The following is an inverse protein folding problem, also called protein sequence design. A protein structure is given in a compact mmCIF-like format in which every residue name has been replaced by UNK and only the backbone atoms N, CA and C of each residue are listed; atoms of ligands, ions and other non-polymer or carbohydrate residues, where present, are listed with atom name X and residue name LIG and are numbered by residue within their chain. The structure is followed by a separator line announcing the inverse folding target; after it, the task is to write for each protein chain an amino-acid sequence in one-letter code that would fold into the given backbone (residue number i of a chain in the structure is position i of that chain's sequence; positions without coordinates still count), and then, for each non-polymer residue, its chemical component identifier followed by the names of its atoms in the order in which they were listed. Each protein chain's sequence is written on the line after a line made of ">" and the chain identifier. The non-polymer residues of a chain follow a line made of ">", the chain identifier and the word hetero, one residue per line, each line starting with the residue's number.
data_IF_780226970048
#
_entry.id   IF_780226970048
#
_cell.length_a   1.000
_cell.length_b   1.000
_cell.length_c   1.000
_cell.angle_alpha   90.00
_cell.angle_beta   90.00
_cell.angle_gamma   90.00
#
_symmetry.space_group_name_H-M   'P 1'
#
loop_
_entity.id
_entity.type
_entity.pdbx_description
1 polymer ?
#
# COMPACT_ATOMS: atom_id res chain seq x y z
N UNK A 1 19.41 4.86 9.20
CA UNK A 1 17.84 4.96 9.71
C UNK A 1 17.75 6.33 9.10
N UNK A 2 16.17 6.74 9.34
CA UNK A 2 15.80 7.91 9.23
C UNK A 2 16.09 9.49 9.57
N UNK A 3 16.71 9.95 9.56
CA UNK A 3 17.03 11.18 10.22
C UNK A 3 16.73 12.56 9.68
N UNK A 4 16.64 13.30 10.50
CA UNK A 4 16.09 15.06 10.29
C UNK A 4 17.32 15.17 9.44
N UNK A 5 16.50 16.88 9.21
CA UNK A 5 17.56 17.21 8.00
C UNK A 5 19.01 18.01 8.81
N UNK A 6 18.81 18.25 10.14
CA UNK A 6 19.66 18.95 10.87
C UNK A 6 20.77 18.21 10.67
N UNK A 7 20.61 17.26 10.95
CA UNK A 7 21.51 15.56 11.61
C UNK A 7 22.50 15.37 9.99
N UNK A 8 21.30 15.54 8.92
CA UNK A 8 21.86 15.09 7.49
C UNK A 8 23.03 15.79 7.12
N UNK A 9 22.51 17.30 7.76
CA UNK A 9 23.30 18.22 6.96
C UNK A 9 24.81 18.95 7.95
N UNK A 10 24.60 18.47 9.08
CA UNK A 10 25.64 18.12 10.30
C UNK A 10 26.74 17.02 9.59
N UNK A 11 26.37 15.94 9.23
CA UNK A 11 27.47 14.96 8.89
C UNK A 11 27.70 15.12 7.29
N UNK A 12 26.98 15.90 6.46
CA UNK A 12 27.57 16.37 5.43
C UNK A 12 28.75 17.16 5.46
N UNK A 13 28.61 18.10 5.95
CA UNK A 13 29.45 19.33 6.38
C UNK A 13 30.33 19.11 7.15
N UNK A 14 30.69 17.69 8.11
CA UNK A 14 31.92 17.28 8.64
C UNK A 14 32.33 15.64 8.23
N UNK A 15 31.87 15.06 6.95
CA UNK A 15 32.16 14.11 6.25
C UNK A 15 33.67 13.56 6.28
N UNK A 16 34.64 14.82 6.97
CA UNK A 16 35.96 14.47 7.02
C UNK A 16 36.10 13.41 8.51
N UNK A 17 35.18 14.12 9.26
CA UNK A 17 35.17 13.29 11.20
C UNK A 17 34.25 11.86 10.90
N UNK A 18 33.75 11.60 9.94
CA UNK A 18 32.83 10.86 9.61
C UNK A 18 32.85 9.54 8.61
N UNK A 19 34.43 9.01 8.22
CA UNK A 19 35.18 8.05 7.21
C UNK A 19 34.34 6.70 7.25
N UNK A 20 33.07 6.25 6.27
CA UNK A 20 32.52 5.78 6.00
C UNK A 20 30.99 5.81 6.15
N UNK A 21 30.68 6.96 6.60
CA UNK A 21 29.42 7.44 6.68
C UNK A 21 28.67 8.61 5.50
N UNK A 22 27.59 7.90 4.79
CA UNK A 22 27.14 8.51 3.58
C UNK A 22 25.59 8.96 3.81
N UNK A 23 25.29 10.44 3.83
CA UNK A 23 24.03 10.65 3.45
C UNK A 23 23.13 10.42 2.44
N UNK A 24 22.16 9.78 2.08
CA UNK A 24 21.28 9.51 0.96
C UNK A 24 19.90 9.89 1.29
N UNK A 25 19.78 10.78 -0.14
CA UNK A 25 18.42 11.08 0.18
C UNK A 25 17.54 9.96 -0.62
N UNK A 26 16.80 9.51 0.07
CA UNK A 26 15.96 8.27 -0.69
C UNK A 26 14.25 8.86 -0.83
N UNK A 27 13.59 8.51 -1.93
CA UNK A 27 12.34 8.73 -2.10
C UNK A 27 11.40 7.96 -1.12
N UNK A 28 10.68 8.33 -0.41
CA UNK A 28 9.90 7.30 0.50
C UNK A 28 8.22 7.62 0.13
N UNK A 29 7.13 6.50 0.02
CA UNK A 29 6.29 6.46 -0.28
C UNK A 29 5.10 7.99 0.42
N UNK A 30 4.26 8.00 0.50
CA UNK A 30 3.40 8.84 0.97
C UNK A 30 2.18 8.76 0.38
N UNK A 31 0.96 8.13 1.68
CA UNK A 31 -0.73 8.05 1.33
C UNK A 31 -1.18 9.49 2.02
N UNK A 32 -1.50 10.88 1.17
CA UNK A 32 -1.93 11.62 2.33
C UNK A 32 -3.40 11.61 3.01
N UNK A 33 -4.19 10.80 2.50
CA UNK A 33 -5.52 10.41 3.22
C UNK A 33 -5.38 9.47 3.99
N UNK A 34 -4.32 8.91 4.45
CA UNK A 34 -4.08 7.76 5.44
C UNK A 34 -5.22 6.72 5.13
N UNK A 35 -5.72 6.10 6.26
CA UNK A 35 -6.42 4.51 6.31
C UNK A 35 -7.58 4.68 4.52
N UNK A 36 -8.06 6.07 3.96
CA UNK A 36 -8.82 6.18 3.36
C UNK A 36 -8.44 6.05 2.07
N UNK A 37 -9.24 4.75 1.24
CA UNK A 37 -9.47 4.44 0.06
C UNK A 37 -8.00 2.99 0.21
N UNK A 38 -7.29 2.54 1.25
CA UNK A 38 -6.19 1.74 1.65
C UNK A 38 -6.52 0.74 0.71
N UNK A 39 -7.89 -0.57 0.86
CA UNK A 39 -7.71 -1.32 -0.01
C UNK A 39 -7.83 -1.87 -1.47
N UNK A 40 -7.84 -0.21 -1.92
CA UNK A 40 -7.94 0.17 -3.71
C UNK A 40 -6.82 0.85 -3.99
N UNK A 41 -5.77 1.17 -3.10
CA UNK A 41 -4.63 2.16 -3.63
C UNK A 41 -3.70 0.70 -2.92
N UNK A 42 -3.68 0.06 -1.91
CA UNK A 42 -2.86 -1.26 -1.37
C UNK A 42 -1.54 -0.25 -0.80
N UNK A 43 -0.78 -1.13 -0.67
CA UNK A 43 0.86 -0.79 -0.41
C UNK A 43 2.39 -0.61 -0.72
N UNK A 44 3.11 -0.57 -0.40
CA UNK A 44 4.39 -0.54 -0.68
C UNK A 44 5.03 -1.66 -0.09
N UNK A 45 6.88 -2.54 -0.21
CA UNK A 45 7.26 -2.73 0.86
C UNK A 45 8.59 -3.44 0.31
N UNK A 46 9.33 -3.82 0.91
CA UNK A 46 10.11 -4.38 0.38
C UNK A 46 10.23 -5.82 -0.28
N UNK A 47 10.82 -5.71 -1.29
CA UNK A 47 10.93 -6.82 -2.61
C UNK A 47 11.28 -8.15 -1.85
N UNK A 48 10.49 -9.50 -1.01
CA UNK A 48 11.52 -10.81 -0.64
C UNK A 48 11.96 -11.44 -2.00
N UNK A 49 13.21 -11.93 -1.58
CA UNK A 49 14.16 -12.84 -1.96
C UNK A 49 13.58 -13.53 -2.99
N UNK A 50 12.25 -14.43 -3.03
CA UNK A 50 11.61 -15.52 -3.65
C UNK A 50 10.53 -14.73 -4.49
N UNK A 51 10.30 -12.89 -4.07
CA UNK A 51 9.53 -12.59 -5.56
C UNK A 51 10.68 -12.21 -6.59
N UNK A 52 11.53 -11.98 -5.95
CA UNK A 52 12.67 -11.40 -7.82
C UNK A 52 13.07 -12.68 -8.07
N UNK A 53 12.63 -13.82 -8.14
CA UNK A 53 12.30 -14.78 -9.05
C UNK A 53 10.99 -15.10 -10.02
N UNK A 54 10.29 -14.68 -9.89
CA UNK A 54 8.92 -13.99 -10.08
C UNK A 54 9.43 -13.07 -11.66
N UNK A 55 9.16 -13.49 -13.05
CA UNK A 55 8.90 -13.00 -14.20
C UNK A 55 8.71 -11.41 -14.14
N UNK A 56 7.79 -10.98 -13.76
CA UNK A 56 7.58 -9.35 -12.80
C UNK A 56 8.93 -8.87 -12.60
N UNK A 57 9.44 -9.42 -11.61
CA UNK A 57 10.76 -8.38 -10.73
C UNK A 57 11.60 -8.88 -11.29
N UNK A 58 12.46 -10.40 -11.94
CA UNK A 58 13.19 -10.79 -12.31
C UNK A 58 14.37 -9.94 -13.05
N UNK A 59 13.83 -9.04 -13.60
CA UNK A 59 14.66 -8.27 -14.35
C UNK A 59 14.13 -6.25 -13.66
N UNK A 60 15.68 -5.72 -13.17
CA UNK A 60 15.44 -4.47 -12.84
C UNK A 60 15.05 -4.34 -11.57
N UNK A 61 15.22 -5.38 -10.38
CA UNK A 61 14.66 -4.84 -9.26
C UNK A 61 15.76 -5.77 -8.45
N UNK A 62 16.52 -5.43 -7.52
CA UNK A 62 17.16 -5.42 -6.75
C UNK A 62 16.59 -5.74 -5.47
N UNK A 63 17.54 -7.32 -4.32
CA UNK A 63 16.97 -6.90 -2.82
C UNK A 63 17.14 -5.26 -2.06
N UNK A 64 16.33 -5.00 -1.64
CA UNK A 64 16.22 -4.23 -0.64
C UNK A 64 15.26 -2.86 -1.19
N UNK A 65 14.70 -3.07 -2.64
CA UNK A 65 13.95 -2.13 -3.74
C UNK A 65 12.46 -2.44 -2.95
N UNK A 66 11.92 -1.55 -3.12
CA UNK A 66 10.53 -1.30 -2.52
C UNK A 66 9.61 -1.22 -3.89
N UNK A 67 8.70 -2.37 -3.84
CA UNK A 67 7.69 -2.56 -4.45
C UNK A 67 6.08 -2.44 -3.99
N UNK A 68 4.88 -2.57 -4.59
CA UNK A 68 3.53 -2.36 -4.74
C UNK A 68 3.59 -4.26 -4.29
N UNK A 69 2.80 -3.92 -2.83
CA UNK A 69 2.41 -5.42 -2.26
C UNK A 69 0.65 -5.54 -2.28
N UNK A 70 -0.13 -4.64 -2.81
CA UNK A 70 -1.02 -5.20 -2.71
C UNK A 70 -1.90 -3.82 -4.19
N UNK A 71 -3.20 -4.24 -4.37
CA UNK A 71 -3.88 -3.15 -4.90
C UNK A 71 -3.63 -2.53 -6.13
N UNK A 72 -3.89 -1.22 -6.34
CA UNK A 72 -3.22 -0.45 -7.47
C UNK A 72 -1.50 -0.37 -7.70
N UNK A 73 -1.62 -0.24 -6.25
CA UNK A 73 0.40 -0.17 -6.45
C UNK A 73 0.68 -1.57 -6.95
N UNK A 74 0.55 -2.67 -6.84
CA UNK A 74 0.88 -4.18 -7.30
C UNK A 74 0.53 -4.11 -8.58
N UNK A 75 -1.04 -3.91 -8.77
CA UNK A 75 -1.13 -4.17 -9.98
C UNK A 75 -0.79 -3.45 -11.25
N UNK A 76 -0.65 -1.76 -10.87
CA UNK A 76 0.35 -1.51 -11.83
C UNK A 76 1.66 -0.97 -11.55
N UNK A 77 2.80 -1.68 -10.99
CA UNK A 77 3.74 -1.36 -10.14
C UNK A 77 4.57 -1.13 -11.32
N UNK A 78 4.85 -2.26 -12.95
CA UNK A 78 5.47 -1.79 -14.10
C UNK A 78 5.14 -1.17 -14.69
N UNK A 79 4.30 -0.03 -14.38
CA UNK A 79 3.44 1.37 -15.40
C UNK A 79 4.04 2.41 -14.08
N UNK A 80 4.53 2.46 -12.74
CA UNK A 80 4.53 3.19 -11.81
C UNK A 80 5.90 3.17 -11.49
N UNK A 81 6.72 2.13 -11.43
CA UNK A 81 7.73 1.91 -11.02
C UNK A 81 9.22 2.55 -11.79
N UNK A 82 8.90 2.65 -12.76
CA UNK A 82 9.87 3.73 -13.77
C UNK A 82 11.02 3.10 -14.20
N UNK A 83 12.67 3.25 -14.54
CA UNK A 83 13.64 2.44 -14.73
C UNK A 83 14.70 3.38 -13.77
N UNK A 84 15.28 2.31 -13.21
CA UNK A 84 16.41 2.49 -12.61
C UNK A 84 17.66 3.17 -13.06
N UNK A 85 18.30 4.04 -12.93
CA UNK A 85 19.63 4.28 -13.58
C UNK A 85 20.89 3.64 -13.06
N UNK A 86 22.26 4.22 -13.67
CA UNK A 86 23.17 3.73 -12.81
C UNK A 86 24.24 4.47 -12.83
N UNK A 87 25.00 4.72 -12.01
CA UNK A 87 26.30 5.46 -11.60
C UNK A 87 27.27 4.57 -11.79
N UNK A 88 28.65 4.65 -12.44
CA UNK A 88 29.83 3.82 -12.46
C UNK A 88 30.63 5.02 -11.78
N UNK A 89 31.52 3.94 -10.62
CA UNK A 89 31.98 5.35 -9.75
C UNK A 89 33.07 4.25 -9.73
N UNK A 90 34.22 5.19 -9.31
CA UNK A 90 36.06 4.12 -9.48
C UNK A 90 36.44 4.47 -7.95
N UNK A 91 36.71 3.42 -6.94
CA UNK A 91 36.83 3.56 -5.46
C UNK A 91 38.15 3.04 -5.64
N UNK A 92 38.89 3.46 -3.90
CA UNK A 92 40.18 3.58 -3.62
C UNK A 92 40.49 2.21 -2.91
N UNK A 93 41.03 1.66 -2.40
CA UNK A 93 41.20 0.36 -1.75
C UNK A 93 40.59 0.55 -0.22
N UNK A 94 40.41 1.51 0.22
CA UNK A 94 39.37 1.95 1.34
C UNK A 94 38.15 2.08 1.27
N UNK A 95 37.58 2.30 -0.40
CA UNK A 95 35.86 2.04 -0.63
C UNK A 95 35.84 3.35 -0.96
N UNK A 96 36.54 4.60 -0.61
CA UNK A 96 36.33 5.92 -1.06
C UNK A 96 35.50 6.19 -2.14
N UNK A 97 35.00 7.05 -2.99
CA UNK A 97 34.70 7.32 -4.53
C UNK A 97 35.37 8.40 -4.78
N UNK A 98 36.15 7.82 -5.99
CA UNK A 98 37.40 9.17 -5.72
C UNK A 98 36.62 10.03 -7.36
N UNK A 99 36.39 8.86 -8.06
CA UNK A 99 35.62 9.71 -9.52
C UNK A 99 34.91 8.69 -10.09
N UNK A 100 33.25 10.19 -10.51
CA UNK A 100 32.51 9.23 -11.56
C UNK A 100 32.31 9.04 -12.75
N UNK A 101 32.55 7.53 -13.32
CA UNK A 101 32.95 7.40 -14.30
C UNK A 101 32.04 7.41 -15.70
N UNK A 102 30.61 7.23 -14.88
CA UNK A 102 29.75 7.25 -16.10
C UNK A 102 28.79 7.10 -15.26
N UNK A 103 27.16 7.93 -16.12
CA UNK A 103 25.77 7.87 -15.34
C UNK A 103 24.95 7.21 -16.40
N UNK A 104 23.62 6.90 -16.10
CA UNK A 104 22.27 6.69 -16.74
C UNK A 104 21.59 6.97 -15.48
N UNK A 105 21.02 7.99 -16.23
CA UNK A 105 19.88 8.92 -15.71
C UNK A 105 18.24 7.87 -15.43
N UNK A 106 17.66 7.87 -14.18
CA UNK A 106 16.78 7.03 -13.96
C UNK A 106 15.51 7.71 -15.02
N UNK A 107 14.77 6.71 -15.02
CA UNK A 107 13.23 7.16 -16.05
C UNK A 107 12.55 7.59 -15.02
N UNK A 108 11.34 8.26 -14.85
CA UNK A 108 10.37 8.26 -13.34
C UNK A 108 9.16 7.54 -14.04
N UNK A 109 8.74 6.57 -13.21
CA UNK A 109 7.37 6.19 -13.57
C UNK A 109 6.39 7.01 -14.10
N UNK A 110 4.94 6.52 -14.22
CA UNK A 110 4.11 7.05 -14.66
C UNK A 110 3.14 7.63 -13.81
N UNK A 111 2.16 8.49 -14.75
CA UNK A 111 1.40 8.84 -13.19
C UNK A 111 -0.17 8.08 -13.80
N UNK A 112 -0.95 8.19 -12.86
CA UNK A 112 -1.84 7.23 -12.80
C UNK A 112 -3.01 7.83 -12.36
N UNK A 113 -4.12 7.63 -13.49
CA UNK A 113 -5.64 8.83 -12.78
C UNK A 113 -6.60 7.62 -12.37
N UNK A 114 -7.17 7.49 -11.83
CA UNK A 114 -8.20 6.41 -10.81
C UNK A 114 -9.90 7.37 -11.28
N UNK A 115 -10.59 6.40 -11.54
CA UNK A 115 -12.12 6.98 -11.55
C UNK A 115 -12.54 6.83 -9.83
N UNK A 116 -11.69 6.64 -8.84
CA UNK A 116 -12.29 6.99 -7.59
C UNK A 116 -12.15 8.20 -7.06
N UNK A 117 -13.81 8.86 -6.74
CA UNK A 117 -13.89 9.96 -6.50
C UNK A 117 -13.22 10.16 -4.47
N UNK A 118 -12.66 11.07 -3.70
CA UNK A 118 -11.86 10.66 -2.52
C UNK A 118 -13.17 11.32 -1.89
N UNK A 119 -13.79 12.42 -2.17
CA UNK A 119 -14.72 12.46 -1.21
C UNK A 119 -16.25 11.75 -1.14
N UNK A 120 -16.65 10.76 -2.27
CA UNK A 120 -17.59 9.50 -2.37
C UNK A 120 -16.81 8.74 -1.58
N UNK A 121 -15.65 8.31 -1.67
CA UNK A 121 -15.13 7.60 -1.32
C UNK A 121 -15.21 6.99 0.65
N UNK A 122 -14.55 8.26 0.64
CA UNK A 122 -14.50 8.82 2.30
C UNK A 122 -15.93 8.95 2.66
N UNK A 123 -17.05 9.14 2.13
CA UNK A 123 -18.45 9.11 2.90
C UNK A 123 -18.91 7.43 2.91
N UNK A 124 -17.95 6.51 1.83
CA UNK A 124 -18.83 5.66 1.66
C UNK A 124 -18.38 5.02 2.94
N UNK A 125 -16.80 4.87 2.96
CA UNK A 125 -16.03 4.59 3.95
C UNK A 125 -17.04 4.68 5.82
N UNK A 126 -17.26 5.82 5.75
CA UNK A 126 -17.58 6.88 7.41
C UNK A 126 -19.41 5.72 7.31
N UNK A 127 -20.05 5.76 6.05
CA UNK A 127 -21.38 5.42 6.31
C UNK A 127 -21.20 3.94 6.62
N UNK A 128 -20.60 3.10 5.67
CA UNK A 128 -20.28 1.32 6.17
C UNK A 128 -19.66 0.77 7.59
N UNK A 129 -18.53 2.18 8.14
CA UNK A 129 -18.46 1.71 9.58
C UNK A 129 -19.81 1.77 10.66
N UNK A 130 -20.29 3.24 10.04
CA UNK A 130 -21.48 3.12 11.26
C UNK A 130 -22.79 2.19 11.04
N UNK A 131 -22.62 2.21 9.86
CA UNK A 131 -23.58 1.20 9.36
C UNK A 131 -23.66 -0.68 10.42
N UNK A 132 -22.43 -0.92 10.03
CA UNK A 132 -21.37 -2.40 10.95
C UNK A 132 -21.81 -1.82 12.61
N UNK A 133 -21.11 -0.91 12.71
CA UNK A 133 -21.51 -0.48 14.53
C UNK A 133 -22.82 -0.40 14.77
N UNK A 134 -23.90 -0.18 13.91
CA UNK A 134 -25.25 0.07 13.84
C UNK A 134 -25.82 -1.53 14.29
N UNK A 135 -24.92 -2.60 12.87
CA UNK A 135 -25.18 -3.82 13.07
C UNK A 135 -25.37 -4.61 14.17
N UNK A 136 -24.23 -4.37 14.88
CA UNK A 136 -23.60 -4.64 16.63
C UNK A 136 -24.88 -4.63 17.52
N UNK A 137 -25.41 -3.17 17.33
CA UNK A 137 -26.46 -3.18 18.74
C UNK A 137 -27.55 -3.91 18.73
N UNK A 138 -27.68 -4.54 17.20
CA UNK A 138 -28.81 -5.66 17.09
C UNK A 138 -28.76 -7.37 17.74
N UNK A 139 -29.99 -7.79 17.97
CA UNK A 139 -29.84 -9.06 18.76
C UNK A 139 -30.58 -10.18 17.57
N UNK A 140 -29.81 -11.20 17.29
CA UNK A 140 -30.37 -12.09 16.65
C UNK A 140 -31.54 -12.37 17.03
N UNK A 141 -32.78 -13.17 16.18
CA UNK A 141 -33.87 -13.26 16.80
C UNK A 141 -33.73 -15.06 17.10
N UNK A 142 -32.50 -15.24 16.55
CA UNK A 142 -32.58 -17.39 16.51
C UNK A 142 -31.60 -17.04 18.13
N UNK A 143 -31.21 -16.85 18.51
CA UNK A 143 -30.15 -17.09 19.65
C UNK A 143 -29.32 -16.00 20.37
N UNK A 144 -30.59 -14.87 20.36
CA UNK A 144 -30.82 -13.71 20.99
C UNK A 144 -29.14 -13.46 21.73
N UNK A 145 -28.22 -13.49 20.80
CA UNK A 145 -27.04 -12.63 21.03
C UNK A 145 -26.72 -11.68 20.19
N UNK A 146 -25.86 -11.03 20.44
CA UNK A 146 -25.54 -9.39 19.55
C UNK A 146 -24.71 -10.24 18.38
N UNK A 147 -25.07 -9.02 16.90
CA UNK A 147 -24.39 -9.51 16.04
C UNK A 147 -22.70 -9.12 16.05
N UNK A 148 -22.33 -10.03 15.51
CA UNK A 148 -21.02 -9.74 15.72
C UNK A 148 -20.31 -9.00 14.72
N UNK A 149 -20.75 -8.42 13.63
CA UNK A 149 -20.95 -7.97 12.18
C UNK A 149 -18.81 -7.64 12.09
N UNK A 150 -18.24 -8.75 11.83
CA UNK A 150 -16.63 -8.63 11.84
C UNK A 150 -16.28 -7.81 10.40
N UNK A 151 -16.60 -7.71 9.68
CA UNK A 151 -16.18 -6.81 8.31
C UNK A 151 -17.63 -6.70 7.35
N UNK A 152 -17.31 -5.70 6.48
CA UNK A 152 -17.88 -5.69 5.45
C UNK A 152 -17.39 -4.51 4.29
N UNK A 153 -18.28 -4.56 3.13
CA UNK A 153 -17.69 -3.81 2.26
C UNK A 153 -18.78 -3.01 1.40
N UNK A 154 -18.85 -2.32 0.54
CA UNK A 154 -19.76 -1.63 -0.13
C UNK A 154 -18.98 -0.84 -1.62
N UNK A 155 -19.59 -1.21 -2.60
CA UNK A 155 -19.08 -0.52 -4.12
C UNK A 155 -20.13 0.43 -4.37
N UNK A 156 -19.65 1.57 -5.42
CA UNK A 156 -20.13 2.25 -5.79
C UNK A 156 -19.71 2.69 -7.48
N UNK A 157 -20.78 2.07 -8.24
CA UNK A 157 -20.61 2.33 -9.42
C UNK A 157 -21.02 2.96 -10.42
N UNK A 158 -20.72 4.17 -11.36
CA UNK A 158 -21.55 4.47 -12.43
C UNK A 158 -22.18 3.76 -13.21
N UNK A 159 -23.43 3.51 -13.47
CA UNK A 159 -24.09 2.56 -14.19
C UNK A 159 -24.17 2.78 -15.65
N UNK A 160 -23.44 3.98 -16.27
CA UNK A 160 -23.33 4.21 -17.53
C UNK A 160 -22.45 4.16 -18.20
N UNK A 161 -21.28 4.85 -17.00
CA UNK A 161 -19.97 4.24 -17.70
C UNK A 161 -18.99 2.88 -17.13
N UNK A 162 -19.76 2.42 -16.11
CA UNK A 162 -19.23 1.31 -15.50
C UNK A 162 -17.78 1.56 -14.43
N UNK A 163 -17.81 2.74 -14.57
CA UNK A 163 -16.54 3.55 -13.59
C UNK A 163 -17.15 3.28 -12.17
N UNK A 164 -15.80 2.72 -11.31
CA UNK A 164 -15.80 2.51 -10.17
C UNK A 164 -15.41 4.07 -9.39
N UNK A 165 -16.90 4.23 -8.58
CA UNK A 165 -16.03 5.98 -8.05
C UNK A 165 -16.42 6.13 -6.16
N UNK A 166 -16.43 4.12 -5.96
CA UNK A 166 -16.19 4.05 -4.56
C UNK A 166 -15.73 2.86 -4.21
N UNK A 167 -15.19 1.95 -3.53
CA UNK A 167 -14.71 0.54 -3.64
C UNK A 167 -14.17 0.71 -2.14
N UNK A 168 -14.65 0.08 -1.03
CA UNK A 168 -14.60 0.26 0.27
C UNK A 168 -14.75 -1.63 1.05
N UNK A 169 -13.73 -1.47 1.56
CA UNK A 169 -13.50 -2.77 2.64
C UNK A 169 -13.67 -2.46 4.21
N UNK A 170 -14.15 -2.73 5.46
CA UNK A 170 -14.21 -2.50 6.83
C UNK A 170 -13.89 -4.06 7.13
N UNK A 171 -13.00 -3.90 7.85
CA UNK A 171 -12.11 -3.06 8.39
C UNK A 171 -10.77 -2.61 7.91
N UNK A 172 -10.27 -1.53 7.97
CA UNK A 172 -9.36 -0.65 7.28
C UNK A 172 -8.06 -0.79 7.93
N UNK A 173 -6.75 -0.21 7.00
CA UNK A 173 -5.40 0.18 8.08
C UNK A 173 -4.66 1.33 7.20
N UNK A 174 -3.83 1.85 8.06
CA UNK A 174 -3.01 2.79 7.29
C UNK A 174 -2.04 2.53 6.64
N UNK A 175 -1.91 2.51 5.08
CA UNK A 175 -0.65 2.08 4.14
C UNK A 175 0.54 2.72 4.68
N UNK A 176 0.37 3.96 5.13
CA UNK A 176 2.03 4.49 5.64
C UNK A 176 2.11 3.84 6.20
N UNK A 177 1.84 2.66 7.14
CA UNK A 177 2.54 2.42 8.58
C UNK A 177 4.07 1.27 7.73
N UNK A 178 3.56 0.57 6.47
CA UNK A 178 3.95 -0.05 5.94
C UNK A 178 5.56 0.67 5.12
N UNK A 179 5.68 2.13 4.87
CA UNK A 179 7.13 3.16 4.89
C UNK A 179 8.02 2.71 5.71
N UNK A 180 9.34 2.38 5.08
CA UNK A 180 9.87 2.16 5.84
C UNK A 180 10.48 0.94 6.70
N UNK A 181 9.36 -0.10 6.74
CA UNK A 181 8.91 -1.25 7.13
C UNK A 181 8.08 -1.29 8.20
N UNK A 182 7.47 -2.46 8.32
CA UNK A 182 6.21 -2.37 9.45
C UNK A 182 6.92 -3.06 10.61
N UNK A 183 6.26 -2.65 11.80
CA UNK A 183 6.65 -2.98 12.79
C UNK A 183 5.82 -4.40 13.45
N UNK A 184 6.87 -5.64 13.95
CA UNK A 184 6.25 -7.01 14.47
C UNK A 184 4.78 -7.08 14.75
N UNK A 185 4.38 -5.88 16.06
CA UNK A 185 3.31 -6.10 16.58
C UNK A 185 1.92 -5.11 15.38
N UNK A 186 2.40 -4.23 14.53
CA UNK A 186 1.40 -4.07 13.53
C UNK A 186 0.95 -4.61 11.90
N UNK A 187 2.05 -5.45 11.92
CA UNK A 187 1.72 -6.59 10.79
C UNK A 187 1.27 -7.84 11.86
N UNK A 188 1.16 -8.54 12.87
CA UNK A 188 0.22 -9.32 13.85
C UNK A 188 -0.72 -8.29 14.10
N UNK A 189 -0.96 -7.41 14.32
CA UNK A 189 -2.68 -6.87 14.37
C UNK A 189 -3.46 -6.73 13.25
N UNK A 190 -2.55 -6.51 11.76
CA UNK A 190 -3.21 -6.69 10.37
C UNK A 190 -3.93 -7.73 9.94
N UNK A 191 -3.31 -9.19 10.41
CA UNK A 191 -3.07 -10.22 10.19
C UNK A 191 -3.84 -11.13 11.19
N UNK A 192 -3.99 -10.78 12.14
CA UNK A 192 -5.03 -11.65 13.80
C UNK A 192 -6.54 -11.58 13.04
N UNK A 193 -7.30 -12.95 13.27
CA UNK A 193 -8.33 -13.23 13.24
C UNK A 193 -9.46 -12.36 14.68
N UNK A 194 -8.77 -11.61 15.83
CA UNK A 194 -9.16 -10.78 16.72
C UNK A 194 -9.64 -9.06 15.83
N UNK A 195 -8.71 -9.18 14.97
CA UNK A 195 -8.74 -7.65 14.15
C UNK A 195 -9.84 -8.06 12.71
N UNK A 196 -10.47 -8.77 12.84
CA UNK A 196 -10.76 -9.77 11.80
C UNK A 196 -10.18 -8.88 10.26
N UNK A 197 -9.06 -9.21 9.91
CA UNK A 197 -7.83 -9.21 8.70
C UNK A 197 -8.57 -7.90 8.01
N UNK A 198 -7.91 -6.90 8.63
CA UNK A 198 -7.98 -5.40 7.77
C UNK A 198 -6.92 -5.42 6.49
N UNK A 199 -6.23 -6.52 6.17
CA UNK A 199 -5.29 -6.22 4.87
C UNK A 199 -6.18 -7.46 3.69
N UNK A 200 -7.40 -7.85 4.03
CA UNK A 200 -8.16 -8.43 2.83
C UNK A 200 -9.22 -7.72 2.77
N UNK A 201 -9.35 -7.55 1.49
CA UNK A 201 -10.27 -6.74 0.61
C UNK A 201 -11.66 -7.43 0.49
N UNK A 202 -12.46 -7.15 0.69
CA UNK A 202 -13.73 -7.88 1.12
C UNK A 202 -14.80 -7.70 0.10
N UNK A 203 -14.23 -6.60 -1.03
CA UNK A 203 -14.75 -6.71 -1.80
C UNK A 203 -14.90 -7.67 -3.23
N UNK A 204 -13.26 -7.98 -3.20
CA UNK A 204 -12.90 -9.39 -3.93
C UNK A 204 -12.90 -10.23 -3.75
N UNK A 205 -13.01 -10.79 -2.41
CA UNK A 205 -13.55 -12.11 -1.62
C UNK A 205 -14.88 -12.58 -2.44
N UNK A 206 -15.30 -13.91 -2.45
CA UNK A 206 -16.16 -14.83 -2.36
C UNK A 206 -17.09 -14.45 -1.47
N UNK A 207 -18.20 -14.28 -1.63
CA UNK A 207 -19.50 -14.56 -0.32
C UNK A 207 -20.63 -14.97 -0.84
N UNK A 208 -20.99 -16.20 0.13
CA UNK A 208 -22.45 -16.44 -0.10
C UNK A 208 -23.51 -15.49 -0.61
N UNK A 209 -24.15 -15.55 -1.61
CA UNK A 209 -24.81 -14.31 -1.78
C UNK A 209 -26.45 -15.58 -1.55
N UNK A 210 -27.33 -14.94 -0.36
CA UNK A 210 -28.57 -15.75 -0.19
C UNK A 210 -29.62 -14.95 -0.93
N UNK A 211 -29.63 -13.87 -0.88
CA UNK A 211 -30.88 -12.96 -2.21
C UNK A 211 -30.73 -12.11 -2.74
N UNK A 212 -29.34 -11.81 -2.93
CA UNK A 212 -29.20 -10.85 -4.32
C UNK A 212 -29.41 -11.15 -5.42
N UNK A 213 -28.96 -12.72 -5.85
CA UNK A 213 -29.52 -13.42 -7.16
C UNK A 213 -30.60 -13.60 -7.66
N UNK A 214 -31.59 -13.06 -6.85
CA UNK A 214 -33.03 -13.35 -7.26
C UNK A 214 -33.75 -12.76 -8.24
N UNK A 215 -32.73 -11.58 -8.32
CA UNK A 215 -33.25 -10.88 -9.93
C UNK A 215 -32.49 -11.43 -10.92
N UNK A 216 -32.02 -12.41 -10.69
CA UNK A 216 -31.24 -12.65 -12.30
C UNK A 216 -32.35 -13.71 -12.59
N UNK A 217 -33.27 -13.98 -11.74
CA UNK A 217 -33.79 -15.58 -12.99
C UNK A 217 -35.17 -15.36 -12.94
N UNK A 218 -35.51 -13.76 -12.76
CA UNK A 218 -36.75 -13.36 -12.98
C UNK A 218 -36.57 -12.70 -14.64
N UNK A 219 -36.17 -12.94 -15.39
CA UNK A 219 -36.08 -12.77 -16.87
C UNK A 219 -36.17 -14.19 -17.37
#
# INVERSE_FOLDING_TARGET
>A
EDIDKELATFIKEHSDEFPGVIVKAVPLRNYPNGDVSSHILGYVGQIALEELQQEKFKYGYHPGDVVGKAGVELYYESFLSGQSGSKTVEVDPTGNIVRELGKVKPIPGNNLHLTVDINLQRKAEEVLKKWIEKARERRDEKNNEYYKAPAGSLVILDAKTNQILALTSYPTYDPNIFIGGISEKDWSNLNNPESNFPLYNRTLMSYLNFSCCNSSNAI
#
